data_IF_224387642122
#
_entry.id   IF_224387642122
#
_cell.length_a   1.000
_cell.length_b   1.000
_cell.length_c   1.000
_cell.angle_alpha   90.00
_cell.angle_beta   90.00
_cell.angle_gamma   90.00
#
_symmetry.space_group_name_H-M   'P 1'
#
loop_
_entity.id
_entity.type
_entity.pdbx_description
1 polymer ?
#
# COMPACT_ATOMS: atom_id res chain seq x y z
N UNK A 1 16.35 -39.19 17.86
CA UNK A 1 16.17 -39.19 15.98
C UNK A 1 15.09 -38.61 15.42
N UNK A 2 14.93 -37.29 14.64
CA UNK A 2 13.99 -36.79 13.79
C UNK A 2 13.73 -37.34 13.21
N UNK A 3 12.04 -37.77 13.12
CA UNK A 3 11.30 -37.91 11.29
C UNK A 3 11.13 -37.24 10.54
N UNK A 4 11.96 -36.96 8.90
CA UNK A 4 11.53 -36.44 8.26
C UNK A 4 10.40 -35.98 7.95
N UNK A 5 9.94 -34.75 7.61
CA UNK A 5 8.34 -34.29 7.13
C UNK A 5 8.35 -34.32 6.14
N UNK A 6 7.34 -34.18 5.30
CA UNK A 6 6.86 -33.87 4.14
C UNK A 6 7.65 -32.52 3.28
N UNK A 7 7.68 -32.59 2.00
CA UNK A 7 8.26 -32.10 1.02
C UNK A 7 7.26 -30.63 0.81
N UNK A 8 7.47 -29.95 0.59
CA UNK A 8 6.48 -28.33 0.35
C UNK A 8 6.89 -27.76 -1.01
N UNK A 9 6.06 -27.44 -1.86
CA UNK A 9 6.35 -26.37 -2.86
C UNK A 9 5.77 -25.10 -2.22
N UNK A 10 6.22 -24.14 -2.38
CA UNK A 10 6.12 -22.47 -2.48
C UNK A 10 5.17 -21.97 -3.51
N UNK A 11 4.44 -21.14 -3.45
CA UNK A 11 4.39 -19.98 -4.25
C UNK A 11 4.91 -19.51 -5.19
N UNK A 12 6.30 -18.92 -4.34
CA UNK A 12 7.34 -18.36 -4.74
C UNK A 12 7.74 -18.72 -5.74
N UNK A 13 7.77 -17.85 -7.05
CA UNK A 13 9.13 -17.92 -8.30
C UNK A 13 10.41 -17.91 -8.26
N UNK A 14 11.16 -18.13 -8.02
CA UNK A 14 12.23 -18.19 -7.45
C UNK A 14 13.32 -17.24 -8.25
N UNK A 15 13.25 -17.10 -9.35
CA UNK A 15 13.62 -16.62 -10.36
C UNK A 15 13.40 -15.12 -10.21
N UNK A 16 12.00 -14.61 -9.94
CA UNK A 16 11.55 -13.40 -9.56
C UNK A 16 11.71 -12.97 -8.08
N UNK A 17 11.82 -13.81 -7.45
CA UNK A 17 12.65 -13.84 -5.77
C UNK A 17 13.92 -12.73 -6.06
N UNK A 18 14.32 -14.25 -6.84
CA UNK A 18 16.23 -13.41 -6.65
C UNK A 18 16.20 -11.83 -7.22
N UNK A 19 15.57 -11.73 -8.60
CA UNK A 19 15.69 -10.58 -9.29
C UNK A 19 15.07 -8.81 -8.23
N UNK A 20 13.98 -9.36 -8.00
CA UNK A 20 13.63 -9.09 -6.74
C UNK A 20 14.08 -8.02 -5.32
N UNK A 21 14.56 -9.03 -4.87
CA UNK A 21 15.84 -9.31 -4.39
C UNK A 21 17.02 -8.02 -4.61
N UNK A 22 17.43 -8.83 -5.39
CA UNK A 22 18.87 -7.71 -5.67
C UNK A 22 18.40 -5.94 -6.75
N UNK A 23 17.28 -5.71 -7.02
CA UNK A 23 16.71 -5.03 -7.03
C UNK A 23 16.70 -4.03 -5.80
N UNK A 24 15.51 -4.72 -5.35
CA UNK A 24 16.29 -4.12 -3.74
C UNK A 24 17.90 -3.84 -2.93
N UNK A 25 18.52 -4.55 -2.74
CA UNK A 25 19.80 -4.46 -2.46
C UNK A 25 20.07 -3.13 -3.44
N UNK A 26 20.02 -2.80 -4.61
CA UNK A 26 20.88 -1.86 -5.65
C UNK A 26 20.39 -0.47 -5.79
N UNK A 27 19.09 -0.09 -5.02
CA UNK A 27 18.29 0.96 -5.05
C UNK A 27 18.41 1.34 -4.08
N UNK A 28 18.51 0.42 -2.79
CA UNK A 28 18.32 1.31 -1.50
C UNK A 28 19.75 1.51 -1.47
N UNK A 29 21.34 0.38 -1.80
CA UNK A 29 22.37 1.22 -1.90
C UNK A 29 22.70 2.93 -2.85
N UNK A 30 22.16 2.57 -3.94
CA UNK A 30 22.34 3.90 -4.51
C UNK A 30 21.55 4.97 -4.31
N UNK A 31 20.35 4.80 -3.59
CA UNK A 31 19.52 6.03 -2.46
C UNK A 31 20.47 6.49 -1.85
N UNK A 32 21.29 6.01 -0.76
CA UNK A 32 22.34 6.12 0.67
C UNK A 32 23.25 6.81 -0.58
N UNK A 33 23.78 6.37 -1.34
CA UNK A 33 25.18 7.17 -2.21
C UNK A 33 24.79 8.40 -2.74
N UNK A 34 23.56 8.34 -3.59
CA UNK A 34 23.40 9.84 -4.60
C UNK A 34 22.17 10.53 -3.63
N UNK A 35 21.70 10.43 -2.85
CA UNK A 35 21.05 10.75 -2.51
C UNK A 35 20.56 11.90 -1.07
N UNK A 36 20.94 13.35 -1.28
CA UNK A 36 20.95 14.20 0.13
C UNK A 36 19.53 13.86 0.73
N UNK A 37 19.80 13.83 2.28
CA UNK A 37 18.73 13.99 2.98
C UNK A 37 18.12 12.39 3.63
N UNK A 38 18.60 11.31 2.86
CA UNK A 38 18.39 9.87 3.18
C UNK A 38 18.96 9.34 4.43
N UNK A 39 19.26 10.27 5.71
CA UNK A 39 19.38 9.61 6.84
C UNK A 39 18.67 8.55 7.73
N UNK A 40 17.64 8.80 7.85
CA UNK A 40 17.14 8.22 8.51
C UNK A 40 16.09 6.55 7.07
N UNK A 41 16.69 6.93 6.38
CA UNK A 41 16.07 6.10 4.98
C UNK A 41 16.64 4.93 5.58
N UNK A 42 16.48 3.29 5.22
CA UNK A 42 17.18 2.63 5.91
C UNK A 42 16.79 1.10 4.83
N UNK A 43 15.49 1.08 4.60
CA UNK A 43 14.66 0.07 3.92
C UNK A 43 13.96 -0.05 2.73
N UNK A 44 13.52 -0.92 2.23
CA UNK A 44 12.17 -0.70 1.40
C UNK A 44 11.88 -2.42 1.30
N UNK A 45 10.74 -2.03 1.32
CA UNK A 45 9.51 -3.78 0.91
C UNK A 45 9.19 -3.59 -0.64
N UNK A 46 8.91 -5.27 -1.03
CA UNK A 46 8.31 -5.17 -2.13
C UNK A 46 7.58 -6.76 -1.65
N UNK A 47 6.10 -6.87 -2.09
CA UNK A 47 5.32 -7.81 -2.36
C UNK A 47 4.86 -7.70 -3.88
N UNK A 48 4.58 -9.01 -4.23
CA UNK A 48 4.13 -9.03 -5.66
C UNK A 48 3.43 -10.42 -5.60
N UNK A 49 2.06 -10.44 -5.60
CA UNK A 49 1.03 -11.61 -5.73
C UNK A 49 0.10 -11.77 -7.52
N UNK A 50 -0.42 -12.92 -7.20
CA UNK A 50 -1.49 -13.04 -7.74
C UNK A 50 -2.62 -12.98 -7.36
N UNK A 51 -3.44 -11.85 -8.12
CA UNK A 51 -4.28 -11.38 -7.38
C UNK A 51 -6.06 -12.53 -7.42
N UNK A 52 -5.89 -13.51 -8.02
CA UNK A 52 -6.78 -14.08 -8.17
C UNK A 52 -6.78 -15.53 -7.48
N UNK A 53 -5.50 -15.62 -7.05
CA UNK A 53 -4.99 -16.80 -6.43
C UNK A 53 -5.32 -16.30 -4.91
N UNK A 54 -4.36 -15.23 -4.40
CA UNK A 54 -3.74 -15.26 -3.38
C UNK A 54 -2.30 -15.59 -3.33
N UNK A 55 -1.66 -16.27 -4.31
CA UNK A 55 -0.38 -16.82 -4.08
C UNK A 55 0.64 -15.36 -4.15
N UNK A 56 1.25 -15.90 -3.12
CA UNK A 56 2.62 -14.79 -3.11
C UNK A 56 4.02 -15.06 -3.87
N UNK A 57 3.78 -14.55 -5.00
CA UNK A 57 4.77 -14.66 -6.42
C UNK A 57 6.44 -14.77 -6.28
N UNK A 58 6.20 -12.85 -5.11
CA UNK A 58 8.06 -12.79 -4.41
C UNK A 58 7.27 -11.89 -3.17
N UNK A 59 8.48 -11.80 -2.13
CA UNK A 59 7.48 -10.78 -0.99
C UNK A 59 9.82 -10.74 -0.93
N UNK A 60 10.07 -9.71 -0.26
CA UNK A 60 11.62 -9.19 0.20
C UNK A 60 10.98 -7.83 0.68
N UNK A 61 12.02 -7.63 1.95
CA UNK A 61 12.33 -6.20 2.41
C UNK A 61 13.85 -6.85 2.91
N UNK A 62 14.53 -5.31 2.39
CA UNK A 62 15.65 -5.16 2.52
C UNK A 62 16.04 -3.85 3.40
N UNK A 63 16.90 -4.39 4.44
CA UNK A 63 17.68 -2.79 5.04
C UNK A 63 18.92 -2.86 5.04
N UNK A 64 19.38 -1.50 4.80
CA UNK A 64 20.94 -0.96 4.32
C UNK A 64 21.40 -0.90 6.31
N UNK A 65 22.45 -1.20 6.43
CA UNK A 65 23.26 -0.26 7.92
C UNK A 65 24.68 0.27 7.01
N UNK A 66 24.79 1.07 7.35
CA UNK A 66 26.51 2.25 7.14
C UNK A 66 26.90 2.36 8.32
N UNK A 67 27.85 1.85 8.38
CA UNK A 67 29.21 1.75 9.29
C UNK A 67 30.37 1.89 8.74
N UNK A 68 31.01 2.90 9.20
CA UNK A 68 32.34 3.58 8.31
C UNK A 68 32.32 3.71 6.54
N UNK A 69 31.50 4.20 6.44
CA UNK A 69 31.23 4.74 4.87
C UNK A 69 31.33 3.07 4.07
N UNK A 70 30.39 2.21 4.71
CA UNK A 70 30.40 0.77 3.56
C UNK A 70 29.01 0.60 4.05
N UNK A 71 28.42 0.24 3.08
CA UNK A 71 27.24 -0.03 2.84
C UNK A 71 26.66 -1.67 2.90
N UNK A 72 26.18 -2.18 4.13
CA UNK A 72 25.67 -3.58 4.02
C UNK A 72 24.22 -3.51 3.86
N UNK A 73 23.97 -4.72 3.09
CA UNK A 73 22.26 -4.84 3.37
C UNK A 73 21.97 -6.12 3.67
N UNK A 74 21.12 -5.71 4.66
CA UNK A 74 20.38 -7.44 5.57
C UNK A 74 19.17 -7.74 4.73
N UNK A 75 18.78 -8.82 5.19
CA UNK A 75 17.21 -9.06 4.76
C UNK A 75 16.67 -8.86 6.04
N UNK A 76 15.30 -8.30 5.88
CA UNK A 76 14.24 -7.88 6.69
C UNK A 76 12.99 -8.34 6.77
N UNK A 77 12.73 -9.63 5.50
CA UNK A 77 11.82 -10.30 5.20
C UNK A 77 10.48 -9.94 6.34
N UNK A 78 10.85 -10.78 7.68
CA UNK A 78 9.63 -10.08 8.72
C UNK A 78 9.16 -9.03 8.80
N UNK A 79 9.65 -7.78 8.36
CA UNK A 79 9.32 -6.98 8.86
C UNK A 79 7.93 -6.45 7.75
N UNK A 80 7.89 -7.14 6.60
CA UNK A 80 6.60 -7.18 5.59
C UNK A 80 5.07 -7.90 6.51
N UNK A 81 5.17 -8.34 7.78
CA UNK A 81 4.52 -9.18 8.51
C UNK A 81 3.99 -7.87 9.95
N UNK A 82 4.88 -7.02 9.99
CA UNK A 82 5.22 -7.14 11.80
C UNK A 82 5.39 -5.74 11.71
N UNK A 83 6.03 -4.73 10.86
CA UNK A 83 6.60 -3.67 11.16
C UNK A 83 5.26 -2.49 10.27
N UNK A 84 3.95 -2.34 10.71
CA UNK A 84 3.52 -1.09 10.32
C UNK A 84 3.92 -0.04 9.26
N UNK A 85 3.58 0.44 8.48
CA UNK A 85 3.47 1.77 7.60
C UNK A 85 2.26 2.74 7.65
N UNK A 86 2.64 4.41 7.69
CA UNK A 86 1.81 5.08 7.41
C UNK A 86 1.47 5.01 5.80
N UNK A 87 0.04 4.80 5.14
CA UNK A 87 -0.08 4.29 3.67
C UNK A 87 -0.08 5.63 2.93
N UNK A 88 -0.62 6.56 3.64
CA UNK A 88 -1.06 7.80 2.57
C UNK A 88 -1.89 7.59 1.93
N UNK A 89 -1.63 8.12 0.63
CA UNK A 89 -2.57 7.95 -0.01
C UNK A 89 -2.74 7.02 -1.14
N UNK A 90 -2.36 5.90 -1.09
CA UNK A 90 -2.15 4.49 -1.05
C UNK A 90 -3.43 4.08 -0.92
N UNK A 91 -4.44 4.50 0.27
CA UNK A 91 -5.66 4.24 0.78
C UNK A 91 -7.07 4.68 0.00
N UNK A 92 -6.47 5.65 -0.43
CA UNK A 92 -7.69 6.50 -1.47
C UNK A 92 -8.61 5.78 -2.03
N UNK A 93 -8.47 4.58 -3.31
CA UNK A 93 -9.38 3.71 -3.40
C UNK A 93 -10.34 2.93 -2.44
N UNK A 94 -9.62 2.64 -1.22
CA UNK A 94 -10.91 2.08 -0.42
C UNK A 94 -11.22 3.07 0.26
N UNK A 95 -10.92 4.63 0.51
CA UNK A 95 -11.75 5.94 0.49
C UNK A 95 -12.91 6.39 -0.20
N UNK A 96 -12.59 6.16 -1.30
CA UNK A 96 -13.76 6.11 -2.36
C UNK A 96 -14.80 5.02 -1.97
N UNK A 97 -14.62 4.41 -1.74
CA UNK A 97 -15.22 3.07 -1.60
C UNK A 97 -16.30 3.50 -0.47
N UNK A 98 -15.77 3.99 0.47
CA UNK A 98 -16.26 4.56 1.35
C UNK A 98 -17.31 5.73 1.27
N UNK A 99 -17.51 6.89 0.58
CA UNK A 99 -18.13 7.46 0.03
C UNK A 99 -19.09 7.57 -0.71
N UNK A 100 -19.22 6.48 -1.56
CA UNK A 100 -20.11 5.70 -2.57
C UNK A 100 -20.92 5.01 -1.46
N UNK A 101 -20.45 4.31 -0.80
CA UNK A 101 -21.18 3.05 0.08
C UNK A 101 -21.77 3.77 1.28
N UNK A 102 -22.08 4.58 1.59
CA UNK A 102 -22.45 5.87 2.34
C UNK A 102 -23.79 6.67 1.42
N UNK A 103 -23.04 6.84 0.44
CA UNK A 103 -24.10 7.71 -0.64
C UNK A 103 -23.90 9.74 -0.48
N UNK A 104 -22.11 9.51 0.24
CA UNK A 104 -21.61 10.98 0.43
C UNK A 104 -21.29 11.68 -0.54
N UNK A 105 -20.72 10.19 -1.70
CA UNK A 105 -20.69 10.98 -3.13
C UNK A 105 -21.26 9.44 -3.75
N UNK A 106 -21.34 10.63 -5.63
CA UNK A 106 -22.22 9.28 -6.63
C UNK A 106 -21.22 9.44 -7.79
N UNK A 107 -21.23 8.68 -8.19
CA UNK A 107 -20.31 9.09 -10.25
C UNK A 107 -20.61 10.43 -10.23
N UNK A 108 -19.36 11.23 -10.71
CA UNK A 108 -19.09 12.27 -11.24
C UNK A 108 -19.47 13.44 -10.17
N UNK A 109 -20.00 13.20 -8.83
CA UNK A 109 -19.67 14.28 -7.85
C UNK A 109 -18.76 14.97 -7.67
N UNK A 110 -18.75 16.71 -8.24
CA UNK A 110 -18.15 17.53 -8.25
C UNK A 110 -17.44 18.46 -7.29
N UNK A 111 -16.30 18.19 -6.69
CA UNK A 111 -15.94 19.41 -5.28
C UNK A 111 -14.68 20.09 -6.11
N UNK A 112 -14.50 21.48 -5.24
CA UNK A 112 -13.58 22.76 -5.68
C UNK A 112 -12.24 21.78 -4.61
N UNK A 113 -11.30 21.56 -5.36
CA UNK A 113 -9.97 21.51 -4.69
C UNK A 113 -10.02 22.52 -3.67
N UNK A 114 -9.77 22.91 -2.82
CA UNK A 114 -9.87 23.96 -1.84
C UNK A 114 -8.99 23.04 -0.53
N UNK A 115 -8.29 24.24 0.33
CA UNK A 115 -7.58 23.86 1.42
C UNK A 115 -8.92 24.15 2.37
N UNK A 116 -8.83 22.90 3.34
CA UNK A 116 -10.05 23.02 4.47
C UNK A 116 -9.56 23.42 5.90
N UNK A 117 -9.79 23.90 6.61
CA UNK A 117 -9.78 25.08 7.64
C UNK A 117 -10.27 24.40 8.92
N UNK A 118 -9.84 23.56 9.92
CA UNK A 118 -10.84 23.58 11.59
C UNK A 118 -10.69 24.89 12.30
N UNK A 119 -11.04 24.96 13.33
CA UNK A 119 -10.94 26.66 14.07
C UNK A 119 -9.37 26.33 14.57
N UNK A 120 -8.81 27.02 14.95
CA UNK A 120 -7.62 26.54 15.73
C UNK A 120 -6.61 25.41 15.49
N UNK A 121 -6.34 25.19 14.29
CA UNK A 121 -6.15 23.88 13.39
C UNK A 121 -5.21 24.64 12.38
N UNK A 122 -4.08 24.17 11.51
CA UNK A 122 -3.72 24.59 10.36
C UNK A 122 -4.20 23.74 9.11
N UNK A 123 -3.99 24.78 8.43
CA UNK A 123 -5.20 24.28 6.91
C UNK A 123 -4.52 23.32 6.41
N UNK A 124 -5.83 22.13 6.14
CA UNK A 124 -5.24 21.34 5.29
C UNK A 124 -5.70 20.98 4.17
N UNK A 125 -4.40 20.54 2.84
CA UNK A 125 -4.42 21.18 1.48
C UNK A 125 -4.17 19.91 1.06
N UNK A 126 -4.51 19.84 -0.50
CA UNK A 126 -4.02 19.18 -1.09
C UNK A 126 -2.28 19.42 -1.85
N UNK A 127 -1.99 18.79 -2.62
CA UNK A 127 0.24 18.60 -2.38
C UNK A 127 0.17 19.85 -3.55
N UNK A 128 -0.52 20.32 -3.94
CA UNK A 128 -0.49 21.53 -5.40
C UNK A 128 -2.14 22.47 -5.07
N UNK A 129 -1.97 23.85 -5.56
CA UNK A 129 -3.30 24.43 -5.43
C UNK A 129 -3.30 24.72 -7.00
N UNK A 130 -5.04 25.06 -7.23
CA UNK A 130 -5.29 25.35 -8.48
C UNK A 130 -5.72 23.87 -8.98
N UNK A 131 -6.32 22.88 -8.36
CA UNK A 131 -6.90 22.15 -8.98
C UNK A 131 -7.65 22.21 -9.93
N UNK A 132 -8.80 23.09 -9.19
CA UNK A 132 -9.93 23.82 -9.77
C UNK A 132 -11.32 22.22 -9.49
N UNK A 133 -12.25 22.34 -9.85
CA UNK A 133 -13.56 21.34 -9.73
C UNK A 133 -12.85 19.60 -10.12
N UNK A 134 -12.55 19.08 -9.32
CA UNK A 134 -12.67 17.63 -9.57
C UNK A 134 -13.58 16.55 -9.63
N UNK A 135 -14.07 15.70 -10.39
CA UNK A 135 -15.04 14.36 -10.11
C UNK A 135 -14.24 13.18 -9.43
N UNK A 136 -14.91 12.31 -9.21
CA UNK A 136 -14.63 11.38 -8.52
C UNK A 136 -13.00 10.58 -8.81
N UNK A 137 -12.93 10.69 -10.61
CA UNK A 137 -11.77 10.14 -11.05
C UNK A 137 -10.45 10.61 -11.19
N UNK A 138 -11.06 12.27 -11.52
CA UNK A 138 -9.83 13.43 -11.35
C UNK A 138 -9.13 13.19 -9.79
N UNK A 139 -9.90 12.95 -8.84
CA UNK A 139 -9.93 13.14 -7.64
C UNK A 139 -8.76 11.92 -7.42
N UNK A 140 -8.87 10.93 -7.50
CA UNK A 140 -7.64 9.65 -7.85
C UNK A 140 -6.51 10.26 -8.71
N UNK A 141 -6.79 10.31 -9.72
CA UNK A 141 -6.08 10.82 -10.73
C UNK A 141 -4.77 11.99 -10.11
N UNK A 142 -5.24 12.68 -9.73
CA UNK A 142 -4.92 14.03 -9.25
C UNK A 142 -4.40 13.73 -7.61
N UNK A 143 -4.91 12.88 -6.75
CA UNK A 143 -4.24 12.22 -5.64
C UNK A 143 -5.25 13.27 -4.47
N UNK A 144 -6.01 14.24 -4.77
CA UNK A 144 -6.68 15.27 -4.21
C UNK A 144 -7.07 15.11 -2.54
N UNK A 145 -6.23 15.71 -1.63
CA UNK A 145 -7.11 15.34 -0.48
C UNK A 145 -8.03 16.47 0.13
N UNK A 146 -8.75 17.27 -0.70
CA UNK A 146 -9.55 18.26 -0.60
C UNK A 146 -10.71 17.46 -0.77
N UNK A 147 -10.57 16.95 -2.12
CA UNK A 147 -12.04 16.06 -2.13
C UNK A 147 -11.79 14.81 -0.87
N UNK A 148 -10.89 14.12 -0.21
CA UNK A 148 -11.29 12.77 0.73
C UNK A 148 -11.62 13.89 1.77
N UNK A 149 -11.16 14.88 1.95
CA UNK A 149 -11.41 15.62 3.26
C UNK A 149 -13.49 16.25 3.24
N UNK A 150 -13.27 16.68 2.37
CA UNK A 150 -15.13 17.16 1.85
C UNK A 150 -15.56 15.81 2.01
N UNK A 151 -15.21 14.57 1.21
CA UNK A 151 -16.15 13.30 1.50
C UNK A 151 -16.14 13.17 2.98
N UNK A 152 -15.06 12.83 3.52
CA UNK A 152 -14.77 12.39 5.15
C UNK A 152 -16.57 13.13 6.10
N UNK A 153 -16.13 14.81 6.33
CA UNK A 153 -17.17 15.44 6.18
C UNK A 153 -18.65 15.22 6.25
N UNK A 154 -19.19 14.83 4.83
CA UNK A 154 -20.14 14.20 4.59
C UNK A 154 -20.71 12.93 4.79
N UNK A 155 -19.56 12.02 4.60
CA UNK A 155 -19.75 10.62 5.27
C UNK A 155 -19.87 10.85 6.93
N UNK A 156 -19.26 11.87 7.94
CA UNK A 156 -19.51 11.99 9.23
C UNK A 156 -20.81 13.03 9.30
N UNK A 157 -21.94 13.47 8.12
CA UNK A 157 -22.54 14.22 8.48
C UNK A 157 -22.42 16.10 8.91
N UNK A 158 -21.39 15.81 8.51
CA UNK A 158 -20.75 17.44 9.74
C UNK A 158 -20.89 18.52 8.92
N UNK A 159 -21.61 19.66 9.68
CA UNK A 159 -21.79 21.02 8.92
C UNK A 159 -20.47 21.83 9.14
N UNK A 160 -19.73 21.88 7.74
CA UNK A 160 -18.57 22.51 7.63
C UNK A 160 -18.22 24.13 7.52
N UNK A 161 -17.67 25.10 7.69
CA UNK A 161 -17.31 25.89 7.06
C UNK A 161 -15.46 26.56 7.43
N UNK A 162 -15.05 27.53 6.32
CA UNK A 162 -13.60 27.53 6.96
C UNK A 162 -13.49 28.23 8.07
N UNK A 163 -12.31 27.91 8.84
CA UNK A 163 -11.92 28.15 9.74
C UNK A 163 -13.32 28.27 11.11
N UNK A 164 -14.03 27.42 10.91
CA UNK A 164 -14.90 27.16 11.81
C UNK A 164 -14.81 25.67 12.90
N UNK A 165 -15.90 25.42 13.77
CA UNK A 165 -15.81 24.47 14.50
C UNK A 165 -16.18 23.20 13.82
N UNK A 166 -15.72 22.03 14.03
CA UNK A 166 -16.08 20.85 13.19
C UNK A 166 -16.10 19.36 14.45
N UNK A 167 -17.59 19.04 14.17
CA UNK A 167 -17.22 17.70 15.58
C UNK A 167 -17.98 16.69 14.41
N UNK A 168 -17.46 15.55 14.60
CA UNK A 168 -17.28 14.28 13.93
C UNK A 168 -17.76 13.23 14.99
N UNK A 169 -18.93 12.61 14.59
CA UNK A 169 -18.82 10.94 15.78
C UNK A 169 -17.80 10.30 15.04
N UNK A 170 -17.77 9.79 16.48
CA UNK A 170 -16.87 8.11 16.49
C UNK A 170 -17.33 7.11 15.30
N UNK A 171 -18.16 6.77 14.71
CA UNK A 171 -19.07 5.94 13.83
C UNK A 171 -18.99 6.18 12.90
N UNK A 172 -18.43 7.85 12.31
CA UNK A 172 -17.43 8.05 11.02
C UNK A 172 -16.06 7.54 10.92
N UNK A 173 -15.14 7.22 12.20
CA UNK A 173 -14.48 6.78 11.63
C UNK A 173 -14.67 5.13 11.79
N UNK A 174 -15.17 4.67 12.65
CA UNK A 174 -15.82 3.08 12.45
C UNK A 174 -16.33 2.25 10.91
N UNK A 175 -16.77 3.90 10.32
CA UNK A 175 -17.40 3.36 9.28
C UNK A 175 -16.35 3.16 8.04
N UNK A 176 -15.49 4.03 8.27
CA UNK A 176 -13.67 4.25 7.37
C UNK A 176 -13.14 2.32 7.47
N UNK A 177 -12.94 2.27 8.64
CA UNK A 177 -12.24 1.28 9.46
C UNK A 177 -13.13 0.01 8.71
N UNK A 178 -14.35 0.05 8.84
CA UNK A 178 -15.53 -1.33 7.76
C UNK A 178 -14.94 -1.65 6.61
N UNK A 179 -14.84 -0.96 6.03
CA UNK A 179 -14.90 -0.67 4.49
C UNK A 179 -13.20 -0.63 4.06
N UNK A 180 -12.40 -0.21 5.02
CA UNK A 180 -10.86 -0.67 4.93
C UNK A 180 -10.69 -2.16 5.38
N UNK A 181 -11.23 -2.88 6.32
CA UNK A 181 -11.40 -4.54 6.39
C UNK A 181 -12.05 -5.14 5.37
N UNK A 182 -12.69 -4.60 4.50
CA UNK A 182 -13.15 -5.33 3.61
C UNK A 182 -12.04 -5.46 2.60
N UNK A 183 -11.79 -4.39 2.27
CA UNK A 183 -10.17 -4.77 1.48
C UNK A 183 -8.69 -5.33 2.17
N UNK A 184 -9.40 -5.86 3.79
CA UNK A 184 -7.92 -6.33 4.12
C UNK A 184 -7.00 -5.88 5.10
N UNK A 185 -7.49 -4.21 5.49
CA UNK A 185 -6.75 -3.38 5.99
C UNK A 185 -7.40 -2.94 7.28
N UNK A 186 -6.15 -3.40 8.39
CA UNK A 186 -6.53 -3.39 9.82
C UNK A 186 -7.11 -4.68 10.56
N UNK A 187 -6.86 -5.33 9.82
CA UNK A 187 -6.93 -6.93 9.88
C UNK A 187 -5.53 -8.11 9.90
N UNK A 188 -5.44 -8.91 10.46
CA UNK A 188 -4.63 -10.07 10.10
C UNK A 188 -4.70 -10.77 8.94
N UNK A 189 -3.90 -11.03 8.04
CA UNK A 189 -4.51 -11.56 6.55
C UNK A 189 -4.42 -13.03 6.52
N UNK A 190 -4.24 -13.53 7.87
CA UNK A 190 -3.88 -14.92 8.01
C UNK A 190 -3.25 -16.09 7.06
N UNK A 191 -2.00 -14.84 6.62
CA UNK A 191 -0.90 -15.54 5.70
C UNK A 191 -0.23 -17.03 6.67
N UNK A 192 -0.01 -17.67 5.52
CA UNK A 192 0.53 -19.20 6.17
C UNK A 192 2.02 -18.83 7.00
N UNK A 193 2.28 -18.04 7.58
CA UNK A 193 3.46 -17.65 8.65
C UNK A 193 3.31 -17.24 10.06
N UNK A 194 4.13 -17.77 10.94
CA UNK A 194 3.80 -17.97 12.41
C UNK A 194 3.66 -16.84 13.17
N UNK A 195 3.91 -15.73 12.18
CA UNK A 195 3.97 -14.13 13.08
C UNK A 195 3.11 -12.97 12.11
N UNK A 196 2.26 -12.09 12.91
CA UNK A 196 1.88 -11.49 12.03
C UNK A 196 1.04 -9.99 12.93
N UNK A 197 1.35 -8.85 12.39
CA UNK A 197 0.89 -8.26 13.19
C UNK A 197 -0.51 -7.25 12.91
N UNK A 198 -1.55 -6.73 13.43
CA UNK A 198 -2.57 -6.44 13.22
C UNK A 198 -2.20 -4.71 12.59
N UNK A 199 -1.55 -3.84 12.73
CA UNK A 199 -0.90 -2.64 12.38
C UNK A 199 -1.18 -2.02 13.53
N UNK A 200 -1.52 -0.77 13.36
CA UNK A 200 -1.43 0.41 14.60
C UNK A 200 -3.22 1.08 13.93
N UNK A 201 -4.03 0.30 15.52
CA UNK A 201 -5.37 1.58 15.08
C UNK A 201 -5.06 2.86 15.87
N UNK A 202 -5.37 4.04 15.79
CA UNK A 202 -5.29 5.06 16.35
C UNK A 202 -6.70 5.52 17.35
N UNK A 203 -6.21 6.15 18.77
CA UNK A 203 -7.09 5.97 19.45
C UNK A 203 -8.21 7.29 19.61
N UNK A 204 -7.38 8.43 18.93
CA UNK A 204 -8.30 10.05 19.27
C UNK A 204 -9.13 9.93 17.85
N UNK A 205 -10.53 10.21 18.29
CA UNK A 205 -11.66 10.56 17.27
C UNK A 205 -11.88 11.93 17.25
N UNK A 206 -10.50 13.06 17.22
CA UNK A 206 -10.83 14.66 16.92
C UNK A 206 -10.87 14.49 15.39
N UNK A 207 -11.83 15.48 15.19
CA UNK A 207 -12.54 16.08 13.47
C UNK A 207 -10.93 16.00 12.32
N UNK A 208 -10.14 16.28 13.33
CA UNK A 208 -8.78 16.31 11.88
C UNK A 208 -8.28 15.11 11.57
N UNK A 209 -8.34 13.69 12.70
CA UNK A 209 -8.02 12.45 12.43
C UNK A 209 -8.98 12.23 11.72
N UNK A 210 -10.19 12.45 11.98
CA UNK A 210 -11.11 11.47 10.59
C UNK A 210 -10.38 12.36 9.05
N UNK A 211 -10.03 13.25 8.87
CA UNK A 211 -9.92 13.80 7.91
C UNK A 211 -8.42 12.96 7.72
N UNK A 212 -7.52 12.93 8.26
CA UNK A 212 -6.64 12.64 8.23
C UNK A 212 -6.25 10.71 7.67
N UNK A 213 -7.56 10.11 8.10
CA UNK A 213 -7.67 8.76 8.01
C UNK A 213 -8.12 8.91 6.88
N UNK A 214 -8.99 9.56 5.93
CA UNK A 214 -9.26 9.48 4.69
C UNK A 214 -8.09 9.62 3.80
N UNK A 215 -7.39 9.77 4.05
CA UNK A 215 -6.42 9.85 3.36
C UNK A 215 -4.73 9.44 3.59
N UNK A 216 -4.92 8.31 4.26
CA UNK A 216 -3.76 7.38 5.07
C UNK A 216 -2.69 8.08 5.82
N UNK A 217 -3.45 8.64 7.01
CA UNK A 217 -2.37 9.52 7.64
C UNK A 217 -3.08 9.38 9.20
N UNK A 218 -3.45 8.47 9.54
CA UNK A 218 -4.07 8.19 11.14
C UNK A 218 -3.76 6.80 11.58
N UNK A 219 -4.74 5.79 10.43
CA UNK A 219 -4.15 4.20 11.12
C UNK A 219 -2.82 3.42 10.43
N UNK A 220 -2.27 2.77 10.54
CA UNK A 220 -1.16 2.22 10.09
C UNK A 220 -1.26 0.68 9.66
N UNK A 221 -0.89 0.44 8.61
CA UNK A 221 -1.10 -1.25 8.46
C UNK A 221 0.19 -1.78 7.69
N UNK A 222 0.45 -2.80 7.86
CA UNK A 222 1.93 -3.96 7.51
C UNK A 222 1.63 -3.84 5.91
N UNK A 223 3.10 -4.32 5.50
CA UNK A 223 3.36 -4.74 4.08
C UNK A 223 2.21 -5.52 3.53
N UNK A 224 2.16 -6.64 4.39
CA UNK A 224 1.00 -7.93 4.05
C UNK A 224 -0.18 -7.24 3.99
N UNK A 225 -0.80 -6.70 4.85
CA UNK A 225 -2.23 -5.89 4.68
C UNK A 225 -2.11 -4.82 3.29
N UNK A 226 -1.13 -4.16 3.02
CA UNK A 226 -1.53 -3.55 1.87
C UNK A 226 -1.42 -4.36 0.40
N UNK A 227 -0.64 -5.41 0.04
CA UNK A 227 -0.88 -6.42 -0.47
C UNK A 227 -2.07 -7.09 -0.29
N UNK A 228 -2.54 -7.37 0.54
CA UNK A 228 -4.00 -8.06 0.15
C UNK A 228 -4.79 -6.84 -0.14
N UNK A 229 -4.90 -5.46 -0.11
CA UNK A 229 -5.78 -4.43 -0.13
C UNK A 229 -5.93 -4.21 -1.98
N UNK A 230 -4.44 -4.44 -1.82
CA UNK A 230 -4.12 -3.80 -3.76
C UNK A 230 -5.13 -5.23 -4.64
N UNK A 231 -4.34 -6.37 -3.59
CA UNK A 231 -4.72 -7.94 -4.47
C UNK A 231 -6.46 -7.43 -4.94
N UNK A 232 -7.12 -7.39 -3.89
CA UNK A 232 -8.30 -7.49 -3.83
C UNK A 232 -9.14 -6.55 -4.84
N UNK A 233 -8.63 -4.93 -4.71
CA UNK A 233 -8.43 -3.76 -5.55
C UNK A 233 -8.32 -5.08 -7.64
N UNK A 234 -7.06 -5.22 -7.44
CA UNK A 234 -6.90 -6.15 -8.77
C UNK A 234 -8.42 -6.89 -9.02
N UNK A 235 -8.70 -7.87 -7.96
CA UNK A 235 -9.73 -8.93 -8.06
C UNK A 235 -10.69 -8.32 -8.48
N UNK A 236 -11.39 -7.29 -8.79
CA UNK A 236 -12.70 -6.52 -8.50
C UNK A 236 -13.33 -6.77 -7.21
N UNK A 237 -12.48 -6.97 -6.14
CA UNK A 237 -13.09 -6.41 -4.84
C UNK A 237 -13.51 -7.75 -3.92
N UNK A 238 -12.90 -8.90 -5.14
CA UNK A 238 -12.73 -10.21 -4.42
C UNK A 238 -11.29 -10.34 -3.78
N UNK A 239 -11.48 -10.59 -2.01
CA UNK A 239 -10.31 -11.06 -1.30
C UNK A 239 -9.56 -12.40 -1.36
N UNK A 240 -9.15 -12.56 -1.89
CA UNK A 240 -8.44 -14.37 -1.35
C UNK A 240 -7.17 -14.03 -0.69
N UNK A 241 -7.04 -15.34 0.43
CA UNK A 241 -5.96 -15.31 1.11
C UNK A 241 -4.77 -15.38 0.82
N UNK A 242 -3.64 -14.26 1.38
CA UNK A 242 -2.34 -14.57 0.91
C UNK A 242 -1.91 -15.56 1.35
N UNK A 243 -1.20 -16.65 0.36
CA UNK A 243 -0.63 -17.83 0.77
C UNK A 243 1.03 -18.02 0.32
N UNK A 244 1.60 -18.56 1.25
CA UNK A 244 3.42 -19.11 0.32
C UNK A 244 2.97 -20.44 0.11
N UNK A 245 2.16 -21.58 0.78
CA UNK A 245 2.27 -22.85 0.54
C UNK A 245 1.40 -23.28 -0.66
N UNK A 246 2.19 -23.92 -1.33
CA UNK A 246 1.14 -24.35 -2.92
C UNK A 246 0.75 -25.68 -2.84
N UNK A 247 1.96 -26.70 -2.92
CA UNK A 247 2.30 -28.21 -2.70
C UNK A 247 2.44 -28.71 -1.41
N UNK A 248 1.98 -30.12 -1.15
CA UNK A 248 2.50 -30.69 0.06
C UNK A 248 2.52 -32.00 -0.62
N UNK A 249 4.03 -33.00 -0.96
CA UNK A 249 3.98 -34.21 -0.81
C UNK A 249 4.95 -34.68 -0.03
N UNK A 250 4.63 -36.12 -0.13
CA UNK A 250 5.05 -36.65 0.61
C UNK A 250 6.84 -37.04 0.86
N UNK A 251 7.51 -37.26 1.57
CA UNK A 251 8.94 -37.57 1.97
C UNK A 251 9.61 -38.86 1.20
N UNK A 252 10.38 -38.42 0.54
CA UNK A 252 11.08 -39.57 -0.53
C UNK A 252 12.89 -39.39 0.31
N UNK A 253 13.48 -40.64 -0.06
CA UNK A 253 14.84 -40.79 0.67
C UNK A 253 15.59 -40.45 -0.84
N UNK A 254 15.52 -39.50 -1.75
CA UNK A 254 16.19 -39.01 -2.72
C UNK A 254 15.77 -37.80 -2.92
N UNK A 255 16.59 -36.98 -4.09
CA UNK A 255 16.36 -35.82 -3.92
C UNK A 255 15.03 -35.38 -5.17
N UNK A 256 14.21 -36.63 -5.62
CA UNK A 256 12.97 -36.33 -6.26
C UNK A 256 11.85 -36.38 -4.97
N UNK A 257 11.29 -35.12 -5.72
CA UNK A 257 9.77 -34.97 -4.91
C UNK A 257 8.73 -36.14 -5.13
N UNK A 258 8.14 -36.71 -4.07
CA UNK A 258 6.99 -37.63 -3.93
C UNK A 258 6.17 -37.37 -4.54
N UNK A 259 5.07 -38.03 -4.30
CA UNK A 259 3.50 -38.07 -4.92
C UNK A 259 2.93 -36.79 -4.17
N UNK A 260 2.41 -36.04 -4.51
CA UNK A 260 1.14 -34.79 -4.34
C UNK A 260 0.28 -35.50 -3.16
N UNK A 261 0.21 -35.03 -2.26
CA UNK A 261 -0.43 -35.24 -0.83
C UNK A 261 -1.78 -34.17 -0.65
N UNK A 262 -1.15 -33.00 -0.74
CA UNK A 262 -2.33 -31.75 -0.71
C UNK A 262 -1.82 -30.42 -1.77
N UNK A 263 -3.21 -30.33 -2.57
CA UNK A 263 -2.79 -28.85 -3.25
C UNK A 263 -3.80 -27.85 -2.26
N UNK A 264 -2.95 -26.46 -2.28
CA UNK A 264 -3.67 -25.57 -1.74
C UNK A 264 -4.17 -24.88 -2.55
N UNK A 265 -5.71 -25.41 -2.87
CA UNK A 265 -7.07 -23.69 -3.48
C UNK A 265 -6.65 -22.87 -3.38
N UNK A 266 -7.03 -21.68 -4.25
CA UNK A 266 -7.50 -20.24 -3.99
C UNK A 266 -8.42 -20.09 -2.76
N UNK A 267 -8.71 -18.96 -1.75
CA UNK A 267 -9.21 -19.38 -0.67
C UNK A 267 -9.83 -18.02 -0.99
N UNK A 268 -11.07 -17.54 -1.05
CA UNK A 268 -11.91 -16.36 -0.97
C UNK A 268 -12.35 -16.30 0.42
N UNK A 269 -12.30 -14.97 0.81
CA UNK A 269 -12.31 -14.80 2.43
C UNK A 269 -13.28 -13.51 2.71
N UNK A 270 -13.15 -13.04 1.74
CA UNK A 270 -14.26 -11.64 1.66
C UNK A 270 -14.76 -11.28 0.33
N UNK A 271 -15.51 -10.81 0.13
CA UNK A 271 -15.98 -9.48 -0.92
C UNK A 271 -16.20 -7.95 -0.89
N UNK A 272 -15.76 -7.31 -1.62
CA UNK A 272 -15.97 -5.81 -1.16
C UNK A 272 -17.64 -5.44 -1.66
N UNK A 273 -18.32 -5.43 -0.64
CA UNK A 273 -19.51 -5.09 -0.73
C UNK A 273 -19.59 -3.75 -1.53
N UNK A 274 -20.15 -3.45 -2.66
CA UNK A 274 -19.78 -2.45 -3.65
C UNK A 274 -20.17 -2.97 -4.82
N UNK A 275 -21.29 -1.82 -5.68
CA UNK A 275 -21.51 -1.86 -6.72
C UNK A 275 -20.94 -1.64 -7.92
N UNK A 276 -20.78 -2.65 -9.22
CA UNK A 276 -19.60 -2.48 -10.04
C UNK A 276 -19.55 -1.12 -10.59
N UNK A 277 -20.58 -0.74 -10.71
CA UNK A 277 -20.58 0.92 -11.36
C UNK A 277 -19.43 2.07 -10.60
N UNK A 278 -19.12 1.52 -9.20
CA UNK A 278 -18.47 2.20 -8.34
C UNK A 278 -16.93 1.79 -8.59
N UNK A 279 -16.78 0.23 -8.32
CA UNK A 279 -15.53 -0.42 -8.59
C UNK A 279 -14.53 0.02 -10.22
N UNK A 280 -15.80 0.00 -10.87
CA UNK A 280 -15.29 0.64 -12.28
C UNK A 280 -14.78 2.44 -12.01
N UNK A 281 -15.17 2.98 -11.49
CA UNK A 281 -14.83 4.35 -11.39
C UNK A 281 -13.66 4.52 -10.35
N UNK A 282 -13.36 3.63 -9.69
CA UNK A 282 -12.10 3.07 -8.84
C UNK A 282 -10.80 2.69 -9.97
N UNK A 283 -10.92 1.65 -10.35
CA UNK A 283 -10.01 1.43 -11.21
C UNK A 283 -9.53 2.00 -12.59
N UNK A 284 -11.02 3.19 -12.91
CA UNK A 284 -10.29 3.93 -13.74
C UNK A 284 -9.90 5.34 -13.34
N UNK A 285 -10.03 5.61 -12.02
CA UNK A 285 -9.09 6.69 -11.53
C UNK A 285 -7.22 5.77 -11.33
N UNK A 286 -7.21 4.87 -10.99
CA UNK A 286 -6.27 4.17 -10.57
C UNK A 286 -5.53 4.07 -12.17
N UNK A 287 -6.37 3.94 -13.07
CA UNK A 287 -5.66 3.99 -14.78
C UNK A 287 -5.27 4.89 -15.07
N UNK A 288 -6.36 6.41 -14.61
CA UNK A 288 -5.98 7.84 -14.89
C UNK A 288 -4.77 8.24 -14.28
N UNK A 289 -3.91 7.37 -13.47
CA UNK A 289 -3.04 7.84 -12.42
C UNK A 289 -1.97 7.14 -13.36
N UNK A 290 -2.06 6.07 -13.86
CA UNK A 290 -0.75 5.57 -14.61
C UNK A 290 -0.89 6.33 -16.35
N UNK A 291 -1.47 6.52 -16.34
CA UNK A 291 -1.47 7.01 -17.55
C UNK A 291 -0.64 8.44 -17.60
N UNK A 292 -0.19 8.95 -16.34
CA UNK A 292 0.62 10.49 -16.14
C UNK A 292 1.72 9.58 -15.40
N UNK A 293 1.85 8.65 -15.03
CA UNK A 293 3.34 8.11 -13.73
C UNK A 293 3.88 6.72 -14.52
N UNK A 294 2.74 6.40 -15.16
CA UNK A 294 3.02 4.47 -15.36
C UNK A 294 4.54 4.11 -15.79
N UNK A 295 5.34 4.83 -16.69
CA UNK A 295 7.04 4.58 -16.85
C UNK A 295 7.52 4.83 -15.93
N UNK A 296 7.23 5.66 -15.25
CA UNK A 296 8.22 5.52 -13.65
C UNK A 296 8.08 4.45 -12.63
N UNK A 297 6.71 4.05 -12.52
CA UNK A 297 6.18 3.01 -12.00
C UNK A 297 6.11 1.68 -12.22
N UNK A 298 5.62 1.58 -13.10
CA UNK A 298 4.81 0.25 -14.16
C UNK A 298 6.15 -0.36 -15.08
N UNK A 299 6.73 0.78 -14.96
CA UNK A 299 8.51 0.51 -16.49
C UNK A 299 7.19 0.40 -17.99
N UNK A 300 7.35 -0.61 -18.70
CA UNK A 300 7.12 -0.82 -20.11
C UNK A 300 5.71 -1.94 -19.97
N UNK A 301 4.92 -2.34 -19.03
CA UNK A 301 3.89 -3.01 -18.35
C UNK A 301 2.89 -2.41 -19.56
N UNK A 302 2.01 -3.13 -19.64
CA UNK A 302 1.44 -2.67 -20.34
C UNK A 302 -0.51 -2.79 -19.87
N UNK A 303 -0.99 -1.17 -19.94
CA UNK A 303 -2.55 -0.93 -19.28
C UNK A 303 -2.35 -0.99 -17.87
N UNK A 304 -1.73 -0.71 -17.27
CA UNK A 304 -1.63 -0.46 -15.79
C UNK A 304 -2.44 0.26 -15.46
N UNK A 305 -2.77 -0.42 -13.59
CA UNK A 305 -3.73 0.83 -12.66
C UNK A 305 -2.82 0.66 -11.94
N UNK A 306 -2.91 1.79 -11.07
CA UNK A 306 -1.90 2.26 -9.83
C UNK A 306 -2.57 2.97 -8.85
N UNK A 307 -1.72 3.42 -7.51
CA UNK A 307 -1.47 4.64 -6.75
C UNK A 307 -0.46 5.27 -6.65
N UNK A 308 0.03 6.29 -6.63
CA UNK A 308 0.75 6.21 -5.56
C UNK A 308 1.35 7.07 -4.47
N UNK A 309 1.36 6.54 -3.38
CA UNK A 309 1.76 7.49 -2.31
C UNK A 309 2.31 8.29 -1.23
N UNK A 310 2.34 8.94 -1.09
CA UNK A 310 3.51 9.85 0.00
C UNK A 310 2.43 10.25 1.67
N UNK A 311 3.28 10.04 2.31
CA UNK A 311 3.18 9.74 3.62
C UNK A 311 4.21 10.85 4.31
N UNK A 312 3.11 11.63 5.54
CA UNK A 312 3.95 12.50 6.46
C UNK A 312 4.55 11.14 7.49
N UNK A 313 5.79 10.71 7.83
CA UNK A 313 5.62 10.29 8.92
C UNK A 313 6.94 10.37 9.80
N UNK A 314 7.22 9.60 11.21
CA UNK A 314 7.85 10.13 12.01
C UNK A 314 9.01 8.90 12.33
N UNK A 315 10.10 9.53 12.90
CA UNK A 315 11.25 8.56 12.56
C UNK A 315 11.54 8.93 14.58
N UNK A 316 11.91 7.59 15.26
CA UNK A 316 12.79 7.81 16.16
C UNK A 316 14.05 7.43 16.25
N UNK A 317 15.03 8.95 16.08
CA UNK A 317 16.35 8.83 15.89
C UNK A 317 16.96 8.31 17.18
N UNK A 318 17.00 8.22 18.32
CA UNK A 318 17.98 7.34 19.67
C UNK A 318 16.98 6.43 19.93
N UNK A 319 16.16 5.90 19.49
CA UNK A 319 15.74 4.42 19.78
C UNK A 319 15.02 4.55 21.03
N UNK A 320 14.44 5.63 21.91
CA UNK A 320 13.97 5.87 23.04
C UNK A 320 12.52 5.26 23.02
N UNK A 321 11.50 4.93 21.74
CA UNK A 321 10.51 4.69 21.52
C UNK A 321 9.62 5.98 21.43
N UNK A 322 10.09 7.08 21.14
CA UNK A 322 9.60 8.29 20.68
C UNK A 322 9.73 8.67 19.71
N UNK A 323 9.21 8.93 18.80
CA UNK A 323 9.30 9.47 17.59
C UNK A 323 9.57 11.09 17.70
N UNK A 324 10.44 11.30 17.05
CA UNK A 324 10.95 12.53 17.30
C UNK A 324 11.63 13.65 15.99
N UNK A 325 11.45 12.76 14.89
CA UNK A 325 11.83 13.57 13.83
C UNK A 325 11.05 13.22 12.56
N UNK A 326 10.70 14.37 11.90
CA UNK A 326 9.70 14.26 10.48
C UNK A 326 10.23 14.03 9.79
N UNK A 327 9.31 12.84 9.25
CA UNK A 327 9.87 12.48 7.38
C UNK A 327 9.21 12.09 6.44
N UNK A 328 9.23 11.80 5.48
CA UNK A 328 8.38 11.34 4.26
C UNK A 328 8.79 9.77 4.02
N UNK A 329 7.53 9.07 4.12
CA UNK A 329 7.73 7.42 3.32
C UNK A 329 7.25 8.28 2.00
N UNK A 330 7.47 6.58 1.46
CA UNK A 330 6.93 6.85 -0.54
C UNK A 330 6.27 5.17 -0.31
N UNK A 331 4.95 5.28 -1.17
CA UNK A 331 4.77 3.66 -1.49
C UNK A 331 3.68 3.96 -2.48
N UNK A 332 3.93 2.53 -3.41
CA UNK A 332 3.62 2.49 -4.44
C UNK A 332 2.52 1.18 -4.60
N UNK A 333 1.10 1.05 -5.50
CA UNK A 333 0.38 -0.08 -5.45
C UNK A 333 -0.04 0.01 -7.20
N UNK A 334 -0.02 -1.32 -6.95
CA UNK A 334 -0.83 -1.18 -8.59
C UNK A 334 -0.59 -2.93 -8.76
N UNK A 335 -1.48 -3.17 -10.41
CA UNK A 335 -1.69 -4.52 -11.43
C UNK A 335 -1.55 -4.09 -12.47
N UNK A 336 -1.61 -4.92 -13.47
CA UNK A 336 -1.22 -5.29 -14.51
C UNK A 336 -1.91 -6.54 -15.37
N UNK A 337 -2.33 -6.35 -16.03
CA UNK A 337 -2.92 -5.39 -16.90
C UNK A 337 -4.26 -5.45 -16.67
N UNK A 338 -4.66 -3.84 -16.24
CA UNK A 338 -5.72 -3.64 -15.31
C UNK A 338 -7.59 -4.22 -15.96
N UNK A 339 -7.56 -5.00 -16.77
CA UNK A 339 -9.14 -5.36 -17.12
C UNK A 339 -8.83 -6.87 -17.26
N UNK A 340 -7.21 -7.28 -16.98
CA UNK A 340 -7.36 -9.10 -16.42
C UNK A 340 -5.62 -9.20 -15.71
N UNK A 341 -6.29 -8.78 -14.55
CA UNK A 341 -4.43 -8.75 -13.84
C UNK A 341 -3.76 -9.90 -13.37
N UNK A 342 -2.77 -9.76 -14.00
CA UNK A 342 -1.74 -11.10 -14.00
C UNK A 342 -0.87 -11.08 -12.57
N UNK A 343 -0.75 -9.56 -12.23
CA UNK A 343 0.34 -9.21 -10.68
C UNK A 343 -0.43 -8.25 -10.43
N UNK A 344 -0.39 -8.88 -9.08
CA UNK A 344 -0.25 -6.74 -8.14
C UNK A 344 0.96 -6.79 -7.42
N UNK A 345 1.31 -5.34 -7.33
CA UNK A 345 2.63 -4.94 -6.74
C UNK A 345 2.73 -4.08 -5.77
N UNK A 346 3.08 -4.45 -4.24
CA UNK A 346 3.32 -3.04 -3.47
C UNK A 346 4.60 -2.79 -3.20
N UNK A 347 5.22 -1.49 -2.76
CA UNK A 347 6.44 -1.37 -3.14
C UNK A 347 6.32 -0.17 -2.14
N UNK A 348 6.79 -0.10 -1.02
CA UNK A 348 7.36 0.61 0.25
C UNK A 348 8.18 1.20 0.58
N UNK A 349 8.45 2.28 0.72
CA UNK A 349 9.63 3.02 1.23
C UNK A 349 9.89 3.83 2.15
N UNK A 350 9.59 3.34 3.79
CA UNK A 350 9.90 4.15 4.98
C UNK A 350 10.95 5.15 4.74
N UNK A 351 10.41 6.87 5.22
CA UNK A 351 11.79 7.45 5.69
C UNK A 351 12.33 8.32 4.69
N UNK A 352 12.05 7.90 3.23
CA UNK A 352 12.98 8.36 2.09
C UNK A 352 13.63 9.78 2.59
N UNK A 353 13.22 10.65 3.01
CA UNK A 353 13.76 11.99 3.49
C UNK A 353 13.46 12.62 4.45
N UNK A 354 13.91 13.80 5.16
CA UNK A 354 13.44 14.12 6.11
C UNK A 354 11.95 15.25 5.57
N UNK A 355 11.18 15.71 6.31
CA UNK A 355 9.64 16.12 6.11
C UNK A 355 9.81 17.52 5.34
N UNK A 356 11.18 18.08 5.89
CA UNK A 356 11.43 19.31 6.19
C UNK A 356 12.18 19.87 5.11
N UNK A 357 12.84 19.47 4.38
CA UNK A 357 13.84 19.28 3.35
C UNK A 357 13.04 19.62 2.03
N UNK A 358 13.56 20.62 1.42
CA UNK A 358 12.85 20.90 -0.47
C UNK A 358 12.84 19.93 -1.06
N UNK A 359 12.12 20.26 -2.17
CA UNK A 359 11.76 19.69 -2.82
C UNK A 359 11.96 18.35 -4.17
N UNK A 360 13.45 17.84 -3.63
CA UNK A 360 13.86 16.59 -3.89
C UNK A 360 13.50 15.10 -3.24
N UNK A 361 12.75 14.25 -3.76
CA UNK A 361 12.56 13.07 -3.46
C UNK A 361 13.38 12.22 -3.84
N UNK A 362 13.98 11.40 -3.31
CA UNK A 362 14.80 10.55 -3.56
C UNK A 362 13.39 9.70 -4.62
N UNK A 363 14.07 8.84 -5.62
CA UNK A 363 13.31 8.29 -6.46
C UNK A 363 13.54 6.84 -6.53
N UNK A 364 13.81 6.01 -5.48
CA UNK A 364 13.87 5.08 -4.92
C UNK A 364 12.80 4.04 -5.36
N UNK A 365 11.60 4.58 -4.31
CA UNK A 365 10.33 3.79 -4.24
C UNK A 365 9.87 3.88 -6.17
N UNK A 366 9.88 4.66 -6.94
CA UNK A 366 9.72 4.44 -8.22
C UNK A 366 10.29 3.36 -9.25
N UNK A 367 11.53 3.71 -8.73
CA UNK A 367 13.05 2.97 -9.70
C UNK A 367 12.73 1.55 -8.98
N UNK A 368 12.35 0.65 -7.69
CA UNK A 368 12.10 -0.50 -7.21
C UNK A 368 11.24 -0.92 -8.21
N UNK A 369 9.92 0.16 -8.06
CA UNK A 369 8.57 -0.51 -8.60
C UNK A 369 8.92 -0.55 -9.71
N UNK A 370 9.43 -0.03 -10.86
CA UNK A 370 9.14 0.17 -12.56
C UNK A 370 10.31 -0.92 -12.68
N UNK A 371 11.12 -1.70 -12.04
CA UNK A 371 12.03 -2.43 -12.15
C UNK A 371 11.53 -4.11 -12.08
N UNK A 372 11.09 -4.41 -10.56
CA UNK A 372 10.30 -5.63 -10.23
C UNK A 372 9.46 -5.74 -11.36
N UNK A 373 8.47 -4.11 -11.36
CA UNK A 373 7.14 -4.50 -12.75
C UNK A 373 7.39 -4.71 -14.01
N UNK A 374 8.94 -4.53 -14.88
CA UNK A 374 9.42 -5.26 -15.54
C UNK A 374 9.52 -6.88 -15.64
N UNK A 375 9.96 -7.08 -14.66
CA UNK A 375 10.76 -8.38 -14.38
C UNK A 375 9.68 -9.23 -14.37
N UNK A 376 8.46 -8.96 -13.66
CA UNK A 376 7.06 -9.59 -12.77
C UNK A 376 6.65 -10.02 -14.61
N UNK A 377 6.84 -9.12 -15.65
CA UNK A 377 5.78 -9.15 -16.98
C UNK A 377 6.89 -9.95 -17.88
N UNK A 378 8.17 -9.84 -17.53
CA UNK A 378 8.99 -10.73 -18.41
C UNK A 378 8.91 -12.18 -18.04
N UNK A 379 8.04 -12.62 -16.65
CA UNK A 379 8.48 -13.99 -16.06
C UNK A 379 6.68 -14.64 -16.44
N UNK A 380 5.95 -13.76 -16.58
CA UNK A 380 4.60 -14.04 -16.27
C UNK A 380 4.36 -14.03 -18.09
N UNK A 381 5.01 -14.00 -19.01
CA UNK A 381 4.83 -13.72 -20.35
C UNK A 381 4.67 -15.50 -20.42
#
# INVERSE_FOLDING_TARGET
>A
DGIRGNDIVLTIDINLQKEVEQILTEEIVNAKMNNANTTYYNGSHVIVTDPKTGEILAMASKQVVVNNGEYKVYDNTPALLTNPVTPGSIVKGASMSVGYKTGAIDIGTKMLDECVKIRNTPAKCSWTKGLGYLDDVKALAYSSNAYQYKTAMKVAGANYYYNGPLTVPESAFETYRKVFLEYGLGEKTNIDLPVESYGYKGTSYESGHLLDMAIGQYDTYTPVQIASYISTLAANGNKYKLHLLKEVHEKTNNEKMGKVVRNIEPELIGTVDLEQKYKDRIKLGFESVMKSLGYGYMGTVPNPAGKTGTAESFYDSDGDGKIDVPTISKGFIGYAPSYDPKFAITVLSPNVRYSTTSEYTSPVNSKISSRVSNKVFEILK
#
